data_IF_212667957675
#
_entry.id   IF_212667957675
#
_cell.length_a   1.000
_cell.length_b   1.000
_cell.length_c   1.000
_cell.angle_alpha   90.00
_cell.angle_beta   90.00
_cell.angle_gamma   90.00
#
_symmetry.space_group_name_H-M   'P 1'
#
loop_
_entity.id
_entity.type
_entity.pdbx_description
1 polymer ?
#
# COMPACT_ATOMS: atom_id res chain seq x y z
N UNK A 1 -20.46 -13.71 5.72
CA UNK A 1 -19.44 -14.10 4.84
C UNK A 1 -18.13 -13.97 4.85
N UNK A 2 -17.37 -15.34 4.78
CA UNK A 2 -15.64 -15.04 4.68
C UNK A 2 -15.21 -14.09 3.78
N UNK A 3 -15.77 -14.09 3.02
CA UNK A 3 -15.11 -13.45 1.72
C UNK A 3 -15.01 -11.79 2.65
N UNK A 4 -16.18 -11.68 2.89
CA UNK A 4 -16.30 -9.95 3.40
C UNK A 4 -15.20 -9.47 4.86
N UNK A 5 -14.18 -10.87 5.66
CA UNK A 5 -13.84 -10.78 6.60
C UNK A 5 -12.40 -10.50 6.73
N UNK A 6 -12.05 -10.26 5.07
CA UNK A 6 -10.55 -10.75 4.79
C UNK A 6 -10.21 -9.67 3.56
N UNK A 7 -11.46 -9.20 2.87
CA UNK A 7 -11.67 -8.28 1.75
C UNK A 7 -11.97 -7.12 1.54
N UNK A 8 -11.23 -6.08 1.00
CA UNK A 8 -11.94 -4.81 0.97
C UNK A 8 -12.77 -4.50 -0.03
N UNK A 9 -14.07 -4.05 0.22
CA UNK A 9 -15.24 -4.22 -0.26
C UNK A 9 -15.37 -3.47 -1.75
N UNK A 10 -14.44 -2.13 -1.26
CA UNK A 10 -14.55 -1.04 -2.52
C UNK A 10 -13.86 -1.76 -3.79
N UNK A 11 -12.36 -2.33 -3.29
CA UNK A 11 -11.21 -2.62 -4.16
C UNK A 11 -11.06 -4.18 -4.45
N UNK A 12 -11.68 -4.63 -3.40
CA UNK A 12 -11.33 -6.46 -3.69
C UNK A 12 -10.32 -7.11 -3.02
N UNK A 13 -9.22 -5.59 -2.38
CA UNK A 13 -7.88 -6.67 -2.16
C UNK A 13 -8.44 -6.88 -0.66
N UNK A 14 -7.34 -7.54 -0.39
CA UNK A 14 -7.06 -7.68 1.10
C UNK A 14 -7.40 -6.60 2.14
N UNK A 15 -8.44 -6.69 3.27
CA UNK A 15 -8.38 -5.48 4.27
C UNK A 15 -7.30 -5.65 5.20
N UNK A 16 -7.69 -4.50 6.23
CA UNK A 16 -6.38 -4.45 7.41
C UNK A 16 -6.55 -5.73 8.35
N UNK A 17 -7.46 -6.64 8.41
CA UNK A 17 -7.33 -7.57 8.88
C UNK A 17 -6.57 -8.79 8.32
N UNK A 18 -6.65 -8.83 6.98
CA UNK A 18 -5.91 -10.09 6.65
C UNK A 18 -4.38 -9.48 6.53
N UNK A 19 -4.16 -8.19 6.56
CA UNK A 19 -3.05 -7.70 6.41
C UNK A 19 -2.39 -8.02 7.28
N UNK A 20 -2.64 -7.91 9.22
CA UNK A 20 -2.36 -7.52 9.97
C UNK A 20 -1.58 -9.39 10.24
N UNK A 21 -3.06 -10.14 10.34
CA UNK A 21 -2.55 -11.69 10.05
C UNK A 21 -1.27 -12.03 9.42
N UNK A 22 -1.35 -11.45 7.90
CA UNK A 22 0.03 -11.55 7.27
C UNK A 22 0.67 -11.04 7.79
N UNK A 23 0.96 -10.01 8.20
CA UNK A 23 1.95 -9.57 9.28
C UNK A 23 2.96 -10.27 10.20
N UNK A 24 1.77 -10.84 11.03
CA UNK A 24 2.21 -11.83 11.76
C UNK A 24 2.68 -13.00 11.35
N UNK A 25 2.45 -13.31 10.49
CA UNK A 25 3.66 -14.75 9.65
C UNK A 25 4.76 -14.65 9.48
N UNK A 26 4.93 -12.93 8.28
CA UNK A 26 6.11 -13.07 8.06
C UNK A 26 6.65 -12.76 9.19
N UNK A 27 6.67 -12.37 10.32
CA UNK A 27 7.32 -11.99 11.68
C UNK A 27 7.93 -13.32 12.02
N UNK A 28 6.92 -14.23 12.19
CA UNK A 28 7.09 -15.51 12.40
C UNK A 28 8.19 -16.31 11.44
N UNK A 29 7.92 -16.22 10.51
CA UNK A 29 8.77 -16.83 9.34
C UNK A 29 10.36 -16.09 9.29
N UNK A 30 10.60 -15.02 9.71
CA UNK A 30 11.63 -14.05 9.89
C UNK A 30 12.44 -14.82 11.28
N UNK A 31 11.76 -14.81 11.93
CA UNK A 31 12.06 -15.58 13.40
C UNK A 31 12.71 -16.96 13.15
N UNK A 32 12.35 -17.93 12.58
CA UNK A 32 12.33 -19.55 12.74
C UNK A 32 13.35 -19.49 11.39
N UNK A 33 13.25 -19.03 9.77
CA UNK A 33 13.80 -18.98 8.71
C UNK A 33 14.77 -18.38 8.30
N UNK A 34 14.84 -16.58 9.01
CA UNK A 34 15.09 -15.79 8.34
C UNK A 34 14.98 -15.04 7.21
N UNK A 35 13.80 -14.96 6.75
CA UNK A 35 12.98 -14.66 5.35
C UNK A 35 12.83 -13.39 5.70
N UNK A 36 12.80 -12.82 4.62
CA UNK A 36 12.96 -10.98 4.67
C UNK A 36 12.00 -10.68 3.93
N UNK A 37 11.12 -9.72 4.51
CA UNK A 37 9.71 -9.19 4.14
C UNK A 37 9.83 -7.94 4.08
N UNK A 38 9.82 -7.12 3.19
CA UNK A 38 9.64 -4.90 3.53
C UNK A 38 7.78 -4.94 3.79
N UNK A 39 7.52 -3.33 4.60
CA UNK A 39 6.40 -3.52 4.97
C UNK A 39 6.38 -2.22 4.26
N UNK A 40 5.30 -2.55 3.55
CA UNK A 40 5.01 -0.76 2.95
C UNK A 40 3.83 -0.49 3.29
N UNK A 41 4.10 0.97 3.65
CA UNK A 41 3.02 1.67 3.85
C UNK A 41 2.25 3.14 2.83
N UNK A 42 1.46 3.26 2.05
CA UNK A 42 0.81 4.18 1.04
C UNK A 42 0.01 4.96 1.75
N UNK A 43 0.16 6.21 1.20
CA UNK A 43 -1.26 7.03 1.31
C UNK A 43 -1.69 8.02 -0.05
N UNK A 44 -2.65 7.70 -0.83
CA UNK A 44 -2.78 8.57 -1.63
C UNK A 44 -2.70 10.56 -1.32
N UNK A 45 -2.23 10.89 -2.38
CA UNK A 45 -2.04 12.79 -2.29
C UNK A 45 -3.64 12.89 -2.65
N UNK A 46 -3.99 13.66 -1.82
CA UNK A 46 -4.68 15.01 -2.36
C UNK A 46 -6.42 14.06 -2.31
N UNK A 47 -6.69 13.13 -1.77
CA UNK A 47 -7.69 12.38 -2.44
C UNK A 47 -9.01 13.04 -1.91
N UNK A 48 -8.78 13.79 -0.20
CA UNK A 48 -9.73 15.01 -0.23
C UNK A 48 -10.25 15.96 -1.18
N UNK A 49 -9.12 16.89 -1.84
CA UNK A 49 -9.12 17.71 -2.54
C UNK A 49 -9.95 17.23 -3.82
N UNK A 50 -9.75 15.81 -4.12
CA UNK A 50 -9.96 15.17 -5.14
C UNK A 50 -11.81 14.87 -4.94
N UNK A 51 -12.07 14.60 -4.11
CA UNK A 51 -13.67 13.90 -3.68
C UNK A 51 -14.44 15.63 -3.97
N UNK A 52 -13.79 16.83 -3.09
CA UNK A 52 -14.25 17.91 -2.70
C UNK A 52 -14.48 18.79 -4.33
N UNK A 53 -13.91 18.51 -5.01
CA UNK A 53 -13.76 19.03 -6.37
C UNK A 53 -14.78 18.09 -7.14
N UNK A 54 -14.19 16.96 -7.15
CA UNK A 54 -15.00 15.91 -8.21
C UNK A 54 -16.70 14.76 -7.98
N UNK A 55 -16.37 14.85 -6.32
CA UNK A 55 -17.52 13.99 -5.94
C UNK A 55 -16.63 12.55 -4.88
N UNK A 56 -17.34 11.79 -4.41
CA UNK A 56 -17.11 11.28 -3.62
C UNK A 56 -16.86 9.78 -4.87
N UNK A 57 -17.40 9.65 -5.80
CA UNK A 57 -17.12 8.68 -6.93
C UNK A 57 -16.19 8.49 -7.67
N UNK A 58 -15.97 10.03 -7.87
CA UNK A 58 -14.23 10.12 -8.06
C UNK A 58 -13.23 9.84 -7.09
N UNK A 59 -13.08 9.84 -6.17
CA UNK A 59 -11.97 9.26 -5.49
C UNK A 59 -11.94 7.77 -5.00
N UNK A 60 -13.36 6.92 -4.79
CA UNK A 60 -14.11 5.56 -4.75
C UNK A 60 -12.82 5.18 -6.38
N UNK A 61 -13.19 5.60 -7.25
CA UNK A 61 -12.61 4.89 -8.75
C UNK A 61 -11.24 5.08 -8.34
N UNK A 62 -10.47 6.32 -8.57
CA UNK A 62 -8.81 6.65 -8.16
C UNK A 62 -8.59 5.43 -7.09
N UNK A 63 -9.40 4.73 -5.80
CA UNK A 63 -9.07 3.84 -4.94
C UNK A 63 -8.49 2.51 -5.58
N UNK A 64 -9.96 2.34 -6.34
CA UNK A 64 -10.03 1.17 -7.24
C UNK A 64 -8.93 1.05 -8.32
N UNK A 65 -8.97 2.19 -8.86
CA UNK A 65 -7.51 2.03 -9.77
C UNK A 65 -6.20 2.10 -9.42
N UNK A 66 -5.90 2.82 -8.23
CA UNK A 66 -4.91 2.63 -7.29
C UNK A 66 -4.37 1.27 -7.06
N UNK A 67 -5.65 0.05 -6.74
CA UNK A 67 -5.45 -1.03 -5.98
C UNK A 67 -5.61 -2.04 -7.27
N UNK A 68 -5.49 -1.58 -8.84
CA UNK A 68 -5.26 -2.59 -9.53
C UNK A 68 -3.73 -2.33 -10.10
N UNK A 69 -3.72 -1.06 -10.27
CA UNK A 69 -2.05 -0.84 -10.08
C UNK A 69 -0.98 -1.55 -9.08
N UNK A 70 -1.38 -1.56 -7.50
CA UNK A 70 -0.49 -2.37 -7.04
C UNK A 70 -0.73 -3.50 -7.31
N UNK A 71 -1.61 -4.46 -7.57
CA UNK A 71 -1.75 -5.50 -7.79
C UNK A 71 -1.40 -6.24 -8.89
N UNK A 72 -1.40 -5.63 -9.75
CA UNK A 72 -0.31 -6.14 -10.83
C UNK A 72 0.69 -5.47 -10.81
N UNK A 73 1.48 -5.60 -10.04
CA UNK A 73 3.01 -5.29 -9.99
C UNK A 73 3.49 -6.09 -8.48
N UNK A 74 2.67 -6.88 -7.83
CA UNK A 74 3.27 -7.41 -7.19
C UNK A 74 3.25 -9.15 -7.18
N UNK A 75 3.93 -9.91 -6.73
CA UNK A 75 4.00 -11.26 -6.75
C UNK A 75 3.03 -12.15 -6.00
N UNK A 76 2.07 -13.26 -6.63
CA UNK A 76 1.10 -13.85 -6.07
C UNK A 76 1.65 -14.36 -4.70
N UNK A 77 2.99 -14.06 -3.86
CA UNK A 77 3.33 -14.84 -2.58
C UNK A 77 2.94 -13.60 -1.52
N UNK A 78 3.46 -12.04 -2.59
CA UNK A 78 3.42 -10.91 -1.89
C UNK A 78 1.42 -9.87 -1.35
N UNK A 79 1.65 -9.59 -0.64
CA UNK A 79 0.55 -8.93 0.06
C UNK A 79 0.01 -7.45 0.01
N UNK A 80 -1.11 -7.28 -0.86
CA UNK A 80 -1.59 -5.70 -1.00
C UNK A 80 -3.13 -5.56 -0.01
N UNK A 81 -3.06 -4.70 0.31
CA UNK A 81 -4.40 -4.16 1.27
C UNK A 81 -4.74 -3.01 1.40
N UNK A 82 -5.97 -3.08 2.08
CA UNK A 82 -6.40 -1.59 2.13
C UNK A 82 -6.45 -1.67 3.41
N UNK A 83 -5.52 -0.60 4.32
CA UNK A 83 -5.79 -0.37 5.66
C UNK A 83 -7.47 0.68 5.99
N UNK A 84 -7.59 1.34 5.41
CA UNK A 84 -8.70 2.13 5.54
C UNK A 84 -8.49 3.64 4.48
N UNK A 85 -9.47 4.34 4.73
CA UNK A 85 -9.83 5.26 3.83
C UNK A 85 -8.50 5.30 2.35
N UNK A 86 -7.70 6.29 2.54
CA UNK A 86 -6.89 6.20 1.84
C UNK A 86 -5.42 5.88 2.00
N UNK A 87 -5.35 4.82 2.56
CA UNK A 87 -4.21 3.99 3.54
C UNK A 87 -4.39 2.66 2.88
N UNK A 88 -2.88 2.12 2.02
CA UNK A 88 -2.81 1.06 1.75
C UNK A 88 -1.26 0.83 2.17
N UNK A 89 -1.23 -0.88 2.47
CA UNK A 89 -0.56 -1.75 2.78
C UNK A 89 0.41 -2.83 2.09
N UNK A 90 1.93 -2.94 1.61
CA UNK A 90 1.81 -4.01 0.80
C UNK A 90 3.21 -4.50 1.89
N UNK A 91 3.00 -6.16 1.37
CA UNK A 91 3.89 -6.71 1.89
C UNK A 91 5.08 -7.65 1.05
N UNK A 92 6.17 -7.24 0.65
CA UNK A 92 6.84 -7.61 -0.29
C UNK A 92 8.15 -8.82 0.20
N UNK A 93 8.13 -9.65 -0.34
CA UNK A 93 8.99 -11.03 -0.05
C UNK A 93 9.88 -11.02 -0.04
N UNK A 94 11.28 -11.71 0.37
CA UNK A 94 12.83 -11.88 -0.61
C UNK A 94 13.02 -10.14 -1.38
N UNK A 95 13.12 -9.14 -1.15
CA UNK A 95 14.03 -8.12 -1.61
C UNK A 95 14.82 -7.56 -0.55
N UNK A 96 15.55 -7.23 -1.43
CA UNK A 96 16.81 -5.68 -0.47
C UNK A 96 16.22 -4.47 -0.41
N UNK A 97 17.15 -3.53 0.48
CA UNK A 97 17.11 -1.95 0.40
C UNK A 97 16.77 -1.12 -1.09
N UNK A 98 17.57 -1.62 -1.97
CA UNK A 98 18.25 -1.35 -3.42
C UNK A 98 16.78 -1.86 -4.04
N UNK A 99 16.12 -3.07 -4.19
CA UNK A 99 14.64 -3.52 -4.77
C UNK A 99 13.85 -3.00 -4.59
N UNK A 100 13.71 -2.89 -3.31
CA UNK A 100 12.66 -1.88 -2.69
C UNK A 100 12.36 -0.44 -2.80
N UNK A 101 13.69 0.01 -2.60
CA UNK A 101 13.69 1.59 -3.27
C UNK A 101 12.99 1.17 -4.59
N UNK A 102 13.95 0.78 -5.62
CA UNK A 102 13.35 0.91 -7.34
C UNK A 102 12.16 0.42 -7.62
N UNK A 103 11.36 -0.96 -6.81
CA UNK A 103 10.02 -1.19 -6.45
C UNK A 103 8.71 0.48 -6.33
N UNK A 104 9.58 1.26 -5.04
CA UNK A 104 8.84 2.37 -5.09
C UNK A 104 8.61 3.33 -5.94
N UNK A 105 10.25 3.28 -6.63
CA UNK A 105 10.32 4.29 -7.63
C UNK A 105 8.94 4.00 -8.75
N UNK A 106 9.45 2.70 -9.34
CA UNK A 106 8.53 2.41 -10.34
C UNK A 106 7.34 2.28 -10.41
N UNK A 107 6.43 2.04 -9.22
CA UNK A 107 4.75 2.58 -8.28
C UNK A 107 4.57 3.86 -8.45
N UNK A 108 5.82 5.03 -8.21
CA UNK A 108 5.15 6.24 -7.91
C UNK A 108 5.35 6.71 -9.92
N UNK A 109 5.92 6.03 -10.75
CA UNK A 109 6.00 6.81 -11.82
C UNK A 109 5.07 5.68 -12.49
N UNK A 110 4.82 4.68 -12.52
CA UNK A 110 3.15 4.28 -12.83
C UNK A 110 2.10 5.52 -12.63
N UNK A 111 2.17 5.58 -11.22
CA UNK A 111 0.82 6.46 -10.95
C UNK A 111 0.67 7.62 -11.35
N UNK A 112 1.70 8.50 -11.83
CA UNK A 112 2.33 9.42 -12.66
C UNK A 112 1.59 9.16 -14.39
N UNK A 113 1.72 8.16 -14.66
CA UNK A 113 1.69 8.11 -16.21
C UNK A 113 0.55 7.26 -16.65
N UNK A 114 0.17 6.84 -15.76
CA UNK A 114 -0.98 5.96 -15.68
C UNK A 114 -2.79 7.19 -15.04
N UNK A 115 -2.96 7.94 -16.05
CA UNK A 115 -3.56 9.18 -15.37
C UNK A 115 -4.67 8.26 -15.38
N UNK A 116 -5.53 8.45 -14.37
CA UNK A 116 -6.63 8.52 -13.79
C UNK A 116 -7.85 9.23 -14.12
N UNK A 117 -8.89 8.29 -15.62
CA UNK A 117 -9.64 9.30 -16.08
C UNK A 117 -11.49 8.87 -15.33
N UNK A 118 -11.86 9.98 -14.78
CA UNK A 118 -12.93 10.15 -14.37
C UNK A 118 -14.06 10.95 -15.53
N UNK A 119 -15.23 10.76 -15.87
CA UNK A 119 -16.05 11.45 -16.80
C UNK A 119 -15.18 12.45 -17.58
N UNK A 120 -14.27 11.44 -18.55
CA UNK A 120 -13.80 11.84 -19.16
C UNK A 120 -12.42 13.28 -19.18
N UNK A 121 -12.53 13.16 -17.75
CA UNK A 121 -11.27 14.23 -17.06
C UNK A 121 -10.01 13.30 -16.59
N UNK A 122 -9.30 13.87 -17.26
CA UNK A 122 -7.80 13.26 -16.56
C UNK A 122 -7.41 14.01 -15.34
N UNK A 123 -7.13 13.15 -14.57
CA UNK A 123 -7.13 13.12 -12.95
C UNK A 123 -5.72 12.71 -12.50
N UNK A 124 -4.78 13.51 -12.14
CA UNK A 124 -3.71 13.16 -11.74
C UNK A 124 -3.69 12.56 -10.09
N UNK A 125 -2.96 11.66 -10.08
CA UNK A 125 -3.00 11.33 -8.70
C UNK A 125 -1.44 10.36 -8.31
N UNK A 126 -1.27 10.69 -6.83
CA UNK A 126 0.05 10.73 -6.52
C UNK A 126 0.00 9.77 -5.29
N UNK A 127 1.45 9.36 -4.58
CA UNK A 127 1.18 8.58 -3.34
C UNK A 127 2.76 8.54 -3.14
N UNK A 128 2.14 9.05 -1.55
CA UNK A 128 3.67 8.59 -0.78
C UNK A 128 3.68 7.70 -0.12
N UNK A 129 4.62 6.86 -0.26
CA UNK A 129 5.04 5.47 -0.15
C UNK A 129 6.98 5.17 1.02
N UNK A 130 6.49 4.65 2.38
CA UNK A 130 7.72 4.62 3.44
C UNK A 130 7.68 2.99 3.73
N UNK A 131 9.03 2.35 4.06
CA UNK A 131 8.98 0.85 4.02
C UNK A 131 9.80 0.61 5.18
N UNK A 132 9.44 -0.56 5.97
CA UNK A 132 10.67 -0.94 6.77
C UNK A 132 11.04 -2.36 6.56
N UNK A 133 11.76 -2.90 7.12
CA UNK A 133 11.99 -4.06 7.25
C UNK A 133 11.68 -5.31 8.31
N UNK A 134 10.85 -6.03 8.21
CA UNK A 134 10.42 -7.54 9.03
C UNK A 134 11.82 -7.57 9.72
N UNK A 135 11.76 -7.59 11.30
CA UNK A 135 13.45 -8.29 11.83
C UNK A 135 12.96 -9.62 12.91
N UNK A 136 13.85 -10.10 13.23
CA UNK A 136 13.18 -11.22 14.40
C UNK A 136 12.32 -11.44 15.59
N UNK A 137 13.15 -9.68 16.14
CA UNK A 137 12.33 -9.59 17.84
C UNK A 137 11.10 -8.13 17.38
N UNK A 138 10.65 -8.34 15.78
CA UNK A 138 9.76 -7.11 15.76
C UNK A 138 8.38 -7.70 16.15
N UNK A 139 7.02 -6.88 16.60
CA UNK A 139 6.26 -6.86 16.94
C UNK A 139 5.43 -6.28 15.29
N UNK A 140 4.05 -7.13 15.25
CA UNK A 140 3.48 -6.17 14.18
C UNK A 140 2.45 -5.01 14.61
N UNK A 141 2.56 -4.30 15.90
CA UNK A 141 2.44 -3.13 16.30
C UNK A 141 3.51 -2.23 15.79
N UNK A 142 4.40 -2.61 16.76
CA UNK A 142 5.82 -1.73 16.09
C UNK A 142 6.34 -1.92 14.52
N UNK A 143 6.18 -2.23 13.32
CA UNK A 143 6.34 -2.60 12.14
C UNK A 143 5.48 -1.55 11.51
N UNK A 144 4.04 -2.04 12.52
CA UNK A 144 3.18 -0.67 11.58
C UNK A 144 2.99 0.66 11.66
N UNK A 145 3.67 0.72 13.13
CA UNK A 145 4.19 2.31 13.24
C UNK A 145 5.55 2.94 12.74
N UNK A 146 6.34 1.93 12.83
CA UNK A 146 7.51 2.16 11.32
C UNK A 146 7.05 2.69 10.47
N UNK A 147 6.37 1.50 9.58
CA UNK A 147 6.17 1.80 8.16
C UNK A 147 5.35 3.04 8.23
N UNK A 148 4.55 3.73 9.21
CA UNK A 148 3.33 4.78 8.96
C UNK A 148 4.56 6.13 9.12
N UNK A 149 5.38 6.17 10.39
CA UNK A 149 6.69 6.99 10.15
C UNK A 149 7.20 7.08 8.84
N UNK A 150 7.61 6.00 8.37
CA UNK A 150 8.63 6.03 7.07
C UNK A 150 7.57 7.20 5.75
N UNK A 151 6.28 6.67 5.79
CA UNK A 151 5.37 7.12 5.19
C UNK A 151 5.44 8.88 4.93
N UNK A 152 4.99 8.85 6.58
CA UNK A 152 4.87 10.25 6.86
C UNK A 152 6.38 11.03 6.07
N UNK A 153 7.42 10.48 6.29
CA UNK A 153 8.55 11.36 5.96
C UNK A 153 8.53 11.45 4.56
N UNK A 154 8.17 10.40 3.84
CA UNK A 154 8.02 10.51 2.41
C UNK A 154 6.76 11.97 1.91
N UNK A 155 6.08 12.04 2.76
CA UNK A 155 4.93 12.48 2.59
C UNK A 155 5.32 14.04 2.65
N UNK A 156 6.08 14.42 3.71
CA UNK A 156 6.77 15.47 4.19
C UNK A 156 7.93 16.48 3.03
N UNK A 157 8.38 15.54 2.23
CA UNK A 157 9.82 15.49 1.40
C UNK A 157 8.77 16.04 0.10
N UNK A 158 7.54 15.57 -0.26
CA UNK A 158 7.10 15.43 -1.64
C UNK A 158 6.00 17.19 -1.52
N UNK A 159 6.06 17.96 -0.08
CA UNK A 159 5.64 18.72 -0.61
C UNK A 159 6.70 20.03 -0.54
#
# INVERSE_FOLDING_TARGET
MKQHAYHDVLTGISNRRLFVESLENRVERCRRYGDNCAVLFLDVDNLKAINDEHGHAAGDALLVRLAEILKANIRTTDVVARLGGDEFGLLLDNLNGDQVADKIDFLLQQFGTEKYVHEDKKLPFGASIGYCFVGPQDTTGGLMSRADAAMYRAKDKSR
#
